data_IF_018566321236
#
_entry.id   IF_018566321236
#
_cell.length_a   1.000
_cell.length_b   1.000
_cell.length_c   1.000
_cell.angle_alpha   90.00
_cell.angle_beta   90.00
_cell.angle_gamma   90.00
#
_symmetry.space_group_name_H-M   'P 1'
#
loop_
_entity.id
_entity.type
_entity.pdbx_description
1 polymer ?
#
# COMPACT_ATOMS: atom_id res chain seq x y z
N UNK A 1 0.94 -8.85 16.24
CA UNK A 1 1.08 -8.84 15.12
C UNK A 1 -0.36 -8.51 14.55
N UNK A 2 -1.00 -7.35 13.70
CA UNK A 2 -2.08 -7.56 13.47
C UNK A 2 -2.83 -7.84 11.83
N UNK A 3 -3.62 -8.52 11.36
CA UNK A 3 -4.21 -8.67 10.14
C UNK A 3 -5.43 -7.97 9.69
N UNK A 4 -4.96 -7.17 8.59
CA UNK A 4 -6.07 -6.48 8.04
C UNK A 4 -6.72 -7.32 6.84
N UNK A 5 -7.53 -7.72 6.84
CA UNK A 5 -8.59 -8.18 5.55
C UNK A 5 -8.62 -6.90 4.00
N UNK A 6 -8.33 -7.65 3.39
CA UNK A 6 -9.21 -7.03 2.49
C UNK A 6 -10.47 -6.09 2.38
N UNK A 7 -11.03 -5.07 1.87
CA UNK A 7 -12.41 -4.88 1.93
C UNK A 7 -13.41 -5.98 0.98
N UNK A 8 -13.21 -6.06 0.09
CA UNK A 8 -13.69 -6.67 -0.59
C UNK A 8 -13.74 -8.54 -0.49
N UNK A 9 -12.89 -8.69 0.79
CA UNK A 9 -12.81 -9.95 0.71
C UNK A 9 -13.93 -10.02 2.20
N UNK A 10 -13.51 -9.15 2.73
CA UNK A 10 -14.76 -8.95 4.06
C UNK A 10 -16.46 -8.81 3.78
N UNK A 11 -16.87 -8.35 2.62
CA UNK A 11 -17.76 -7.76 1.74
C UNK A 11 -18.16 -9.34 1.51
N UNK A 12 -17.42 -9.85 0.79
CA UNK A 12 -17.82 -11.26 0.36
C UNK A 12 -17.44 -11.18 -1.48
N UNK A 13 -16.77 -10.22 -2.17
CA UNK A 13 -16.93 -9.79 -3.23
C UNK A 13 -15.92 -10.32 -3.80
N UNK A 14 -14.38 -10.73 -3.49
CA UNK A 14 -13.43 -11.83 -4.02
C UNK A 14 -13.46 -12.44 -2.71
N UNK A 15 -12.56 -13.80 -3.36
CA UNK A 15 -12.31 -14.91 -2.68
C UNK A 15 -10.87 -14.69 -1.92
N UNK A 16 -10.23 -14.93 -0.53
CA UNK A 16 -9.05 -14.91 -0.04
C UNK A 16 -9.39 -14.55 1.52
N UNK A 17 -10.45 -15.05 2.02
CA UNK A 17 -10.59 -15.26 3.61
C UNK A 17 -9.37 -16.83 3.93
N UNK A 18 -8.73 -15.67 4.88
CA UNK A 18 -7.95 -16.95 5.93
C UNK A 18 -8.55 -17.63 6.92
N UNK A 19 -9.51 -18.29 6.63
CA UNK A 19 -10.08 -19.50 7.94
C UNK A 19 -8.92 -19.59 8.99
N UNK A 20 -7.74 -19.66 8.66
CA UNK A 20 -6.49 -20.04 9.75
C UNK A 20 -5.99 -18.68 10.41
N UNK A 21 -6.43 -17.41 9.91
CA UNK A 21 -5.48 -15.89 10.43
C UNK A 21 -5.92 -15.89 11.97
N UNK A 22 -7.03 -16.56 12.52
CA UNK A 22 -6.78 -16.11 13.96
C UNK A 22 -5.53 -17.00 14.86
N UNK A 23 -4.66 -18.07 14.55
CA UNK A 23 -3.72 -18.55 14.74
C UNK A 23 -2.45 -18.30 14.46
N UNK A 24 -2.44 -17.08 13.74
CA UNK A 24 -1.26 -16.10 13.03
C UNK A 24 -0.99 -15.16 13.41
N UNK A 25 -1.79 -14.62 13.97
CA UNK A 25 -2.32 -13.07 14.34
C UNK A 25 -2.86 -12.57 15.99
N UNK A 26 -2.35 -11.99 16.50
CA UNK A 26 -3.21 -11.20 17.53
C UNK A 26 -4.81 -10.60 17.45
N UNK A 27 -4.80 -9.99 16.04
CA UNK A 27 -5.91 -9.16 15.64
C UNK A 27 -5.77 -9.71 14.55
N UNK A 28 -7.51 -9.73 14.69
CA UNK A 28 -7.77 -9.17 12.17
C UNK A 28 -8.92 -8.35 12.93
N UNK A 29 -8.01 -6.51 12.62
CA UNK A 29 -8.76 -5.91 12.39
C UNK A 29 -9.95 -5.77 11.17
N UNK A 30 -10.50 -6.57 11.70
CA UNK A 30 -12.21 -6.35 10.31
C UNK A 30 -13.09 -4.92 10.27
N UNK A 31 -13.13 -4.34 9.26
CA UNK A 31 -14.03 -3.19 9.27
C UNK A 31 -13.55 -2.08 10.34
N UNK A 32 -12.18 -1.98 10.12
CA UNK A 32 -11.35 -1.08 10.37
C UNK A 32 -11.17 0.15 9.46
N UNK A 33 -10.90 1.16 9.62
CA UNK A 33 -9.97 2.03 8.88
C UNK A 33 -8.56 1.87 9.10
N UNK A 34 -8.43 1.66 7.57
CA UNK A 34 -6.95 1.34 7.43
C UNK A 34 -5.68 2.74 7.72
N UNK A 35 -5.87 3.91 7.89
CA UNK A 35 -6.17 4.94 7.67
C UNK A 35 -5.16 4.67 9.38
N UNK A 36 -6.18 4.96 10.12
CA UNK A 36 -6.09 4.77 11.54
C UNK A 36 -5.56 3.70 11.86
N UNK A 37 -5.54 2.77 11.66
CA UNK A 37 -4.51 1.54 11.72
C UNK A 37 -2.98 1.78 11.26
N UNK A 38 -2.70 2.03 9.85
CA UNK A 38 -1.35 2.81 9.77
C UNK A 38 -0.82 3.74 11.22
N UNK A 39 -1.65 4.30 11.64
CA UNK A 39 -1.20 5.49 12.60
C UNK A 39 -0.65 4.68 13.76
N UNK A 40 -1.17 3.74 14.05
CA UNK A 40 -0.67 2.95 15.17
C UNK A 40 0.33 1.49 14.78
N UNK A 41 0.46 1.26 13.95
CA UNK A 41 1.72 0.35 13.67
C UNK A 41 3.35 0.87 13.25
N UNK A 42 4.49 0.37 13.48
CA UNK A 42 5.56 0.21 13.53
C UNK A 42 6.11 0.33 12.15
N UNK A 43 5.32 -0.43 11.41
CA UNK A 43 5.81 -1.15 10.44
C UNK A 43 4.44 -1.99 9.61
N UNK A 44 4.23 -1.92 8.37
CA UNK A 44 3.54 -2.51 7.34
C UNK A 44 4.24 -3.92 6.62
N UNK A 45 3.40 -4.80 6.25
CA UNK A 45 4.28 -5.71 5.75
C UNK A 45 2.87 -6.16 4.73
N UNK A 46 3.03 -6.16 3.29
CA UNK A 46 2.57 -6.02 2.23
C UNK A 46 2.91 -6.82 1.40
N UNK A 47 1.79 -7.67 0.16
CA UNK A 47 1.77 -8.24 -1.23
C UNK A 47 2.37 -7.44 -1.99
N UNK A 48 1.03 -6.73 -2.59
CA UNK A 48 1.24 -5.46 -3.00
C UNK A 48 -0.17 -4.69 -3.32
N UNK A 49 -0.58 -4.40 -1.81
CA UNK A 49 -1.74 -3.43 -1.47
C UNK A 49 -1.12 -2.34 -1.70
N UNK A 50 -2.05 -1.34 -2.43
CA UNK A 50 -1.94 0.41 -2.31
C UNK A 50 -1.91 0.87 -1.29
N UNK A 51 -2.20 -0.05 0.69
CA UNK A 51 -2.28 0.52 1.77
C UNK A 51 -0.68 0.53 1.83
N UNK A 52 0.03 -0.02 1.65
CA UNK A 52 1.80 0.00 1.79
C UNK A 52 2.40 1.33 0.96
N UNK A 53 1.89 1.83 -0.27
CA UNK A 53 1.83 2.92 -0.47
C UNK A 53 1.85 4.04 0.54
N UNK A 54 0.18 4.02 1.28
CA UNK A 54 -0.13 4.81 1.59
C UNK A 54 0.63 4.85 2.93
N UNK A 55 1.15 4.19 3.40
CA UNK A 55 1.61 3.82 4.52
C UNK A 55 3.33 4.33 4.54
N UNK A 56 3.88 3.89 3.11
CA UNK A 56 5.39 4.68 3.08
C UNK A 56 5.27 6.19 2.91
N UNK A 57 3.99 6.75 2.64
CA UNK A 57 3.83 8.43 2.56
C UNK A 57 3.75 9.16 3.78
N UNK A 58 3.37 8.26 5.13
CA UNK A 58 3.08 8.59 6.46
C UNK A 58 4.32 8.37 7.02
N UNK A 59 5.42 7.75 6.42
CA UNK A 59 6.93 7.47 7.01
C UNK A 59 7.14 6.18 7.84
N UNK A 60 6.37 5.27 7.52
CA UNK A 60 5.98 3.81 7.87
C UNK A 60 7.10 2.65 7.67
N UNK A 61 8.00 1.92 7.91
CA UNK A 61 8.96 1.00 7.32
C UNK A 61 7.83 0.01 6.87
N UNK A 62 8.19 -0.42 5.44
CA UNK A 62 7.26 -1.62 4.57
C UNK A 62 8.27 -2.45 4.39
N UNK A 63 7.62 -3.48 4.75
CA UNK A 63 8.25 -5.15 3.75
C UNK A 63 7.58 -5.52 3.06
N UNK A 64 8.11 -5.48 1.41
CA UNK A 64 7.45 -5.94 0.36
C UNK A 64 7.53 -7.61 0.32
N UNK A 65 6.44 -8.12 0.25
CA UNK A 65 6.61 -9.37 -0.22
C UNK A 65 6.41 -10.06 -1.07
N UNK A 66 5.96 -8.70 -2.28
CA UNK A 66 5.76 -8.99 -3.92
C UNK A 66 6.63 -7.89 -4.21
N UNK A 67 6.37 -7.32 -5.98
CA UNK A 67 6.92 -6.10 -6.44
C UNK A 67 5.74 -4.92 -6.60
N UNK A 68 5.47 -4.62 -6.06
CA UNK A 68 4.42 -3.17 -6.04
C UNK A 68 5.03 -2.12 -6.78
N UNK A 69 4.27 -0.82 -7.71
CA UNK A 69 5.34 -0.11 -8.27
C UNK A 69 5.97 0.76 -7.66
N UNK A 70 5.63 0.85 -5.79
CA UNK A 70 6.84 1.56 -4.85
C UNK A 70 8.28 0.68 -4.74
N UNK A 71 7.63 -0.81 -4.08
CA UNK A 71 9.24 -1.38 -4.14
C UNK A 71 10.37 -1.31 -5.24
N UNK A 72 11.37 -1.56 -4.52
CA UNK A 72 12.71 -1.91 -5.59
C UNK A 72 13.10 -0.43 -5.42
N UNK A 73 12.61 0.99 -5.43
CA UNK A 73 13.21 2.31 -5.05
C UNK A 73 14.34 2.59 -4.41
N UNK A 74 14.57 1.82 -3.38
CA UNK A 74 15.04 1.91 -2.22
C UNK A 74 14.66 2.69 -1.12
N UNK A 75 13.22 2.64 -1.04
CA UNK A 75 12.40 3.27 0.02
C UNK A 75 11.44 2.00 0.98
N UNK A 76 11.82 1.23 0.62
CA UNK A 76 11.15 -0.33 1.07
C UNK A 76 12.25 -1.47 1.34
N UNK A 77 11.27 -2.29 2.44
CA UNK A 77 12.48 -3.52 2.73
C UNK A 77 12.23 -4.51 1.67
N UNK A 78 12.47 -4.82 0.64
CA UNK A 78 11.85 -5.35 -0.68
C UNK A 78 12.46 -6.98 -0.06
N UNK A 79 11.42 -8.41 -0.16
CA UNK A 79 12.10 -9.81 -0.32
C UNK A 79 12.68 -9.98 -1.57
N UNK A 80 11.83 -9.69 -2.56
CA UNK A 80 12.81 -9.85 -4.16
C UNK A 80 13.04 -8.48 -4.67
N UNK A 81 14.12 -8.73 -5.39
CA UNK A 81 14.89 -7.84 -6.17
C UNK A 81 14.43 -7.60 -7.87
N UNK A 82 14.26 -6.07 -8.05
CA UNK A 82 14.28 -6.25 -9.80
C UNK A 82 15.21 -5.13 -10.34
N UNK A 83 15.70 -5.82 -10.84
CA UNK A 83 16.82 -5.20 -11.68
C UNK A 83 16.87 -4.20 -12.55
N UNK A 84 15.48 -3.80 -13.00
CA UNK A 84 15.07 -2.68 -14.07
C UNK A 84 14.65 -1.41 -13.08
N UNK A 85 14.96 -1.37 -11.84
CA UNK A 85 14.55 -0.78 -10.58
C UNK A 85 16.04 0.33 -10.47
N UNK A 86 16.05 0.93 -11.08
CA UNK A 86 18.27 1.42 -10.63
C UNK A 86 17.91 2.39 -9.90
N UNK A 87 16.99 3.60 -10.45
CA UNK A 87 16.43 4.97 -9.90
C UNK A 87 16.35 5.13 -8.31
N UNK A 88 16.95 5.86 -7.24
CA UNK A 88 16.42 6.20 -6.11
C UNK A 88 16.24 7.21 -5.76
N UNK A 89 14.87 7.54 -6.51
CA UNK A 89 14.23 8.81 -5.63
C UNK A 89 13.97 8.44 -4.32
N UNK A 90 13.76 10.07 -3.76
CA UNK A 90 13.20 10.19 -2.07
C UNK A 90 12.16 9.97 -2.23
N UNK A 91 11.13 9.60 -0.97
CA UNK A 91 9.43 9.95 -0.76
C UNK A 91 8.82 10.74 -1.79
N UNK A 92 9.24 12.34 -1.63
CA UNK A 92 8.91 13.41 -2.68
C UNK A 92 8.65 12.78 -4.04
N UNK A 93 10.11 12.45 -4.30
CA UNK A 93 10.37 11.84 -6.13
C UNK A 93 9.14 11.05 -6.26
N UNK A 94 9.15 9.63 -5.47
CA UNK A 94 8.28 8.78 -5.68
C UNK A 94 7.16 9.19 -5.43
N UNK A 95 5.92 9.90 -4.93
CA UNK A 95 5.46 10.81 -4.97
C UNK A 95 5.06 11.55 -6.15
N UNK A 96 5.20 12.43 -6.34
CA UNK A 96 5.69 13.26 -7.47
C UNK A 96 4.88 12.10 -9.13
N UNK A 97 5.76 11.34 -9.04
CA UNK A 97 5.98 10.33 -10.00
C UNK A 97 4.31 9.57 -10.00
N UNK A 98 4.37 8.94 -8.90
CA UNK A 98 2.85 8.35 -9.12
C UNK A 98 1.60 8.94 -8.73
N UNK A 99 1.36 10.24 -8.17
CA UNK A 99 0.33 11.13 -8.03
C UNK A 99 0.21 12.45 -8.73
N UNK A 100 1.12 12.46 -9.01
CA UNK A 100 0.44 14.08 -10.32
C UNK A 100 1.28 13.69 -11.75
N UNK A 101 2.25 13.51 -11.85
CA UNK A 101 3.06 13.20 -13.26
C UNK A 101 2.12 11.80 -13.87
N UNK A 102 2.16 10.77 -13.20
CA UNK A 102 1.45 9.36 -14.09
C UNK A 102 -0.06 9.15 -14.06
N UNK A 103 -0.85 9.71 -12.68
CA UNK A 103 -2.18 9.86 -13.14
C UNK A 103 -3.11 11.27 -14.34
N UNK A 104 -4.02 10.68 -15.11
CA UNK A 104 -4.59 12.12 -15.65
C UNK A 104 -5.74 12.45 -14.38
N UNK A 105 -6.03 13.28 -13.52
CA UNK A 105 -6.86 13.97 -12.88
C UNK A 105 -8.47 14.67 -13.78
N UNK A 106 -9.55 14.61 -13.41
CA UNK A 106 -10.43 14.99 -13.92
C UNK A 106 -10.87 15.99 -12.77
N UNK A 107 -11.35 17.32 -13.22
CA UNK A 107 -11.79 18.23 -12.00
C UNK A 107 -13.53 18.14 -11.85
N UNK A 108 -13.71 17.33 -10.52
CA UNK A 108 -15.27 16.71 -10.50
C UNK A 108 -16.34 17.96 -10.63
N UNK A 109 -15.67 19.28 -10.46
CA UNK A 109 -16.72 20.15 -10.43
C UNK A 109 -16.98 20.47 -11.72
N UNK A 110 -15.92 20.98 -12.55
CA UNK A 110 -16.31 21.37 -14.74
C UNK A 110 -16.13 19.99 -15.14
N UNK A 111 -15.69 19.07 -14.65
CA UNK A 111 -15.86 17.50 -15.09
C UNK A 111 -14.56 17.90 -16.74
N UNK A 112 -13.60 18.82 -16.57
CA UNK A 112 -12.73 18.74 -17.31
C UNK A 112 -11.32 18.46 -17.31
N UNK A 113 -10.90 17.80 -17.96
CA UNK A 113 -9.52 17.95 -17.36
C UNK A 113 -8.64 18.70 -18.04
N UNK A 114 -7.43 19.08 -17.02
CA UNK A 114 -6.56 20.34 -17.25
C UNK A 114 -5.47 20.15 -18.43
N UNK A 115 -6.05 20.60 -19.18
CA UNK A 115 -4.88 20.89 -20.80
C UNK A 115 -3.77 21.01 -20.45
#
# INVERSE_FOLDING_TARGET
MIYKPHPDVEAGLRPGALSEATGYCDIIAADCDPISLINQVDEVWTMTSLLGFEALIRGKAITCLGLPFYSGWGLTYDRHELQRRQARPDILGLIHACLIEYPRYFDPMSKLHPT
#
